data_IF_441515960627
#
_entry.id   IF_441515960627
#
_cell.length_a   1.000
_cell.length_b   1.000
_cell.length_c   1.000
_cell.angle_alpha   90.00
_cell.angle_beta   90.00
_cell.angle_gamma   90.00
#
_symmetry.space_group_name_H-M   'P 1'
#
loop_
_entity.id
_entity.type
_entity.pdbx_description
1 polymer ?
#
# COMPACT_ATOMS: atom_id res chain seq x y z
N UNK A 1 -28.04 69.49 6.38
CA UNK A 1 -27.35 68.30 6.83
C UNK A 1 -27.18 67.02 6.28
N UNK A 2 -26.05 67.09 5.26
CA UNK A 2 -26.02 65.81 4.41
C UNK A 2 -24.93 64.70 5.23
N UNK A 3 -24.72 63.50 5.71
CA UNK A 3 -23.67 62.84 6.00
C UNK A 3 -23.59 61.50 5.35
N UNK A 4 -22.61 62.21 4.02
CA UNK A 4 -21.94 60.68 3.31
C UNK A 4 -21.16 60.43 4.27
N UNK A 5 -21.11 58.73 4.92
CA UNK A 5 -19.87 58.08 4.91
C UNK A 5 -19.17 57.59 3.63
N UNK A 6 -18.28 57.72 3.78
CA UNK A 6 -17.28 56.77 2.88
C UNK A 6 -16.26 55.88 3.40
N UNK A 7 -16.93 54.62 2.86
CA UNK A 7 -16.59 52.94 3.57
C UNK A 7 -15.27 53.05 2.63
N UNK A 8 -14.00 52.97 3.02
CA UNK A 8 -12.34 52.76 2.42
C UNK A 8 -12.98 50.93 2.66
N UNK A 9 -13.40 50.16 1.76
CA UNK A 9 -13.40 49.31 1.25
C UNK A 9 -11.78 48.26 1.24
N UNK A 10 -10.69 48.23 2.20
CA UNK A 10 -9.79 47.06 2.22
C UNK A 10 -10.06 46.15 1.22
N UNK A 11 -9.66 45.91 -0.06
CA UNK A 11 -9.45 44.82 -0.62
C UNK A 11 -8.37 44.18 -0.56
N UNK A 12 -8.55 43.01 0.72
CA UNK A 12 -7.30 42.19 1.35
C UNK A 12 -7.04 41.32 -0.48
N UNK A 13 -6.65 41.45 -1.40
CA UNK A 13 -5.99 40.33 -2.56
C UNK A 13 -5.70 39.12 -2.06
N UNK A 14 -6.71 38.23 -1.94
CA UNK A 14 -6.18 36.91 -1.79
C UNK A 14 -5.42 36.41 -3.13
N UNK A 15 -3.72 36.58 -3.52
CA UNK A 15 -3.22 36.00 -4.30
C UNK A 15 -3.86 34.89 -4.47
N UNK A 16 -4.45 34.25 -5.23
CA UNK A 16 -4.60 33.15 -5.49
C UNK A 16 -3.79 32.48 -5.99
N UNK A 17 -2.41 31.76 -5.49
CA UNK A 17 -1.55 31.15 -6.39
C UNK A 17 -2.03 30.59 -7.77
N UNK A 18 -1.68 31.21 -8.86
CA UNK A 18 -1.75 30.63 -9.99
C UNK A 18 -1.55 28.86 -9.66
N UNK A 19 -2.86 27.93 -10.25
CA UNK A 19 -2.09 26.49 -10.30
C UNK A 19 -1.16 26.13 -10.78
N UNK A 20 -0.24 25.73 -10.22
CA UNK A 20 1.55 25.55 -11.60
C UNK A 20 0.94 24.11 -12.78
N UNK A 21 1.17 24.95 -14.00
CA UNK A 21 0.80 24.31 -14.82
C UNK A 21 0.97 23.11 -14.88
N UNK A 22 0.48 22.17 -15.58
CA UNK A 22 0.57 20.92 -15.95
C UNK A 22 2.17 20.72 -16.81
N UNK A 23 3.02 19.81 -16.87
CA UNK A 23 3.82 20.20 -17.94
C UNK A 23 4.50 18.73 -17.53
N UNK A 24 5.45 18.40 -18.61
CA UNK A 24 6.28 17.45 -18.54
C UNK A 24 7.72 17.81 -18.31
N UNK A 25 8.00 17.03 -17.25
CA UNK A 25 9.24 16.82 -16.33
C UNK A 25 10.43 15.94 -17.39
N UNK A 26 11.66 16.45 -17.19
CA UNK A 26 12.66 15.46 -17.51
C UNK A 26 13.89 15.71 -16.85
N UNK A 27 14.52 15.02 -16.47
CA UNK A 27 15.95 15.38 -15.98
C UNK A 27 16.47 14.18 -15.08
N UNK A 28 17.23 14.29 -14.16
CA UNK A 28 17.66 13.21 -12.86
C UNK A 28 17.09 13.37 -11.21
N UNK A 29 16.80 12.70 -11.45
CA UNK A 29 15.95 12.30 -9.92
C UNK A 29 17.37 12.77 -8.89
N UNK A 30 17.29 13.81 -8.08
CA UNK A 30 18.40 14.26 -7.16
C UNK A 30 17.66 13.80 -6.20
N UNK A 31 16.88 13.93 -5.13
CA UNK A 31 16.18 13.62 -3.85
C UNK A 31 14.67 12.97 -3.94
N UNK A 32 14.31 11.68 -3.19
CA UNK A 32 13.60 11.05 -3.16
C UNK A 32 12.86 10.68 -1.80
N UNK A 33 12.48 11.43 -0.75
CA UNK A 33 11.81 11.42 0.35
C UNK A 33 10.33 10.64 1.05
N UNK A 34 10.57 9.94 0.93
CA UNK A 34 9.67 8.55 1.82
C UNK A 34 8.66 9.30 3.36
N UNK A 35 7.76 9.21 3.41
CA UNK A 35 7.18 9.62 4.36
C UNK A 35 5.95 8.54 5.10
N UNK A 36 5.35 8.72 6.34
CA UNK A 36 3.81 8.44 6.65
C UNK A 36 2.93 9.40 5.97
N UNK A 37 1.85 9.58 5.77
CA UNK A 37 1.24 10.36 6.10
C UNK A 37 0.32 11.09 7.09
N UNK A 38 -0.28 12.37 7.28
CA UNK A 38 -0.36 12.30 8.90
C UNK A 38 -1.33 11.47 9.64
N UNK A 39 -2.48 11.00 8.56
CA UNK A 39 -2.86 10.10 9.25
C UNK A 39 -2.24 8.75 9.31
N UNK A 40 -1.55 8.11 8.94
CA UNK A 40 -1.02 7.06 9.04
C UNK A 40 -1.45 5.84 7.79
N UNK A 41 -2.16 6.43 6.94
CA UNK A 41 -3.12 5.16 6.12
C UNK A 41 -2.37 5.11 4.77
N UNK A 42 -1.75 5.71 4.63
CA UNK A 42 -0.32 5.41 3.31
C UNK A 42 1.10 6.20 4.20
N UNK A 43 2.13 5.12 3.01
CA UNK A 43 3.55 5.95 2.60
C UNK A 43 3.48 6.86 1.31
N UNK A 44 3.67 8.16 1.46
CA UNK A 44 4.29 9.56 0.00
C UNK A 44 5.45 9.36 0.03
N UNK A 45 6.03 9.60 -1.10
CA UNK A 45 7.64 10.12 -1.59
C UNK A 45 7.26 11.05 -2.33
N UNK A 46 8.25 12.31 -1.98
CA UNK A 46 8.53 13.25 -2.64
C UNK A 46 9.51 13.35 -3.48
N UNK A 47 9.55 13.46 -4.82
CA UNK A 47 10.29 13.05 -5.57
C UNK A 47 11.09 14.45 -6.28
N UNK A 48 12.12 14.75 -6.06
CA UNK A 48 13.22 15.52 -6.73
C UNK A 48 13.54 15.58 -8.09
N UNK A 49 13.86 16.10 -9.12
CA UNK A 49 14.35 15.95 -10.44
C UNK A 49 14.91 17.58 -10.71
N UNK A 50 16.08 17.47 -10.83
CA UNK A 50 17.11 18.55 -11.49
C UNK A 50 16.66 18.05 -12.80
N UNK A 51 16.06 19.43 -13.42
CA UNK A 51 15.71 19.19 -14.65
C UNK A 51 16.47 19.56 -15.89
N UNK A 52 16.37 19.06 -17.29
CA UNK A 52 17.11 19.26 -18.15
C UNK A 52 17.87 20.55 -18.63
N UNK A 53 16.26 21.42 -18.06
CA UNK A 53 16.55 23.19 -18.57
C UNK A 53 17.32 23.82 -17.02
N UNK A 54 17.90 23.19 -15.93
CA UNK A 54 18.50 23.65 -14.92
C UNK A 54 17.49 23.52 -14.05
N UNK A 55 15.90 23.62 -13.73
CA UNK A 55 15.08 23.72 -12.43
C UNK A 55 15.13 22.71 -11.91
N UNK A 56 14.77 23.10 -10.86
CA UNK A 56 14.35 21.69 -10.04
C UNK A 56 12.92 21.58 -9.76
N UNK A 57 11.79 20.53 -9.74
CA UNK A 57 10.66 20.09 -10.18
C UNK A 57 10.42 19.04 -9.18
N UNK A 58 9.77 19.35 -7.75
CA UNK A 58 9.11 18.28 -7.01
C UNK A 58 7.86 18.00 -6.98
N UNK A 59 7.71 16.65 -7.14
CA UNK A 59 6.04 16.22 -7.04
C UNK A 59 5.48 15.12 -5.70
N UNK A 60 4.72 14.75 -5.27
CA UNK A 60 4.24 13.77 -4.90
C UNK A 60 3.94 12.50 -4.95
N UNK A 61 3.97 11.08 -5.09
CA UNK A 61 2.94 10.04 -5.15
C UNK A 61 3.35 9.36 -4.37
N UNK A 62 2.25 8.33 -3.91
CA UNK A 62 2.36 7.09 -3.40
C UNK A 62 3.30 6.12 -3.29
N UNK A 63 3.46 5.65 -2.37
CA UNK A 63 4.32 4.28 -2.45
C UNK A 63 5.77 4.81 -1.33
N UNK A 64 7.05 4.35 -1.43
CA UNK A 64 7.90 4.11 -1.04
C UNK A 64 7.84 3.59 0.15
N UNK A 65 9.26 4.10 0.90
CA UNK A 65 9.72 2.94 2.63
C UNK A 65 9.57 4.69 3.83
N UNK A 66 8.72 4.25 4.64
CA UNK A 66 9.00 4.99 6.17
C UNK A 66 8.75 4.06 7.11
N UNK A 67 10.08 4.38 7.87
CA UNK A 67 10.00 3.57 9.27
C UNK A 67 9.70 2.10 9.45
N UNK A 68 10.63 1.72 8.19
CA UNK A 68 10.95 0.00 8.13
C UNK A 68 9.70 -0.85 7.45
N UNK A 69 8.80 -0.26 6.94
CA UNK A 69 7.77 -0.54 6.43
C UNK A 69 7.89 0.48 4.65
N UNK A 70 7.87 -0.39 3.56
CA UNK A 70 7.92 -0.40 2.28
C UNK A 70 5.99 -0.14 2.10
N UNK A 71 5.50 0.60 0.58
CA UNK A 71 4.58 0.67 0.20
C UNK A 71 5.01 0.58 -1.30
N UNK A 72 4.14 -0.51 -2.03
CA UNK A 72 4.12 -1.17 -3.32
C UNK A 72 2.58 -0.62 -4.13
N UNK A 73 2.11 -0.40 -4.82
CA UNK A 73 1.17 -0.30 -5.96
C UNK A 73 1.38 -1.19 -7.49
N UNK A 74 0.68 -2.33 -7.54
CA UNK A 74 0.49 -1.88 -9.14
C UNK A 74 -0.38 -1.45 -9.78
N UNK A 75 0.26 -1.39 -11.59
CA UNK A 75 0.24 -0.42 -12.25
C UNK A 75 -0.59 1.30 -11.91
N UNK A 76 0.39 1.26 -10.87
CA UNK A 76 0.62 3.19 -10.70
C UNK A 76 2.02 3.60 -11.75
N UNK A 77 2.17 4.37 -11.65
CA UNK A 77 3.51 5.71 -12.26
C UNK A 77 5.03 4.83 -10.60
N UNK A 78 6.07 4.32 -11.42
CA UNK A 78 7.00 3.95 -10.64
C UNK A 78 7.80 4.88 -10.34
N UNK A 79 7.86 4.37 -8.56
CA UNK A 79 8.65 5.39 -7.98
C UNK A 79 10.28 4.81 -8.52
N UNK A 80 10.68 6.48 -8.73
CA UNK A 80 12.41 6.48 -9.27
C UNK A 80 13.45 6.36 -7.90
N UNK A 81 14.26 5.96 -8.29
CA UNK A 81 15.07 6.13 -7.26
C UNK A 81 15.93 7.48 -7.46
N UNK A 82 17.18 7.95 -6.47
CA UNK A 82 18.08 8.72 -6.86
C UNK A 82 19.14 8.64 -7.76
N UNK A 83 19.19 9.41 -8.73
CA UNK A 83 20.20 8.91 -9.86
C UNK A 83 19.51 8.32 -11.02
N UNK A 84 18.05 8.51 -10.63
CA UNK A 84 17.48 7.66 -12.39
C UNK A 84 17.01 8.86 -13.25
N UNK A 85 17.34 8.42 -14.57
CA UNK A 85 17.10 9.11 -15.14
C UNK A 85 15.16 9.29 -16.17
N UNK A 86 14.82 10.52 -15.90
CA UNK A 86 12.96 10.20 -15.57
C UNK A 86 12.53 11.09 -16.84
N UNK A 87 11.21 10.84 -17.49
CA UNK A 87 10.33 11.91 -17.82
C UNK A 87 8.78 11.47 -17.25
N UNK A 88 8.89 12.36 -16.64
CA UNK A 88 7.22 12.35 -15.90
C UNK A 88 6.14 13.70 -16.08
N UNK A 89 4.80 13.08 -16.68
CA UNK A 89 3.79 13.65 -16.75
C UNK A 89 3.39 14.59 -15.22
N UNK A 90 3.56 15.65 -15.03
CA UNK A 90 3.45 16.14 -13.22
C UNK A 90 1.89 17.05 -14.00
N UNK A 91 0.94 16.88 -12.77
CA UNK A 91 -0.43 17.90 -12.40
C UNK A 91 -0.08 18.39 -11.46
N UNK A 92 -0.95 19.60 -11.31
CA UNK A 92 -1.06 20.05 -10.26
C UNK A 92 -2.22 19.55 -9.59
N UNK A 93 -1.86 19.24 -8.19
CA UNK A 93 -3.27 18.96 -7.62
C UNK A 93 -3.31 19.63 -6.04
N UNK A 94 -4.46 19.25 -5.06
CA UNK A 94 -4.33 20.14 -3.52
C UNK A 94 -4.56 18.74 -2.28
N UNK A 95 -4.32 18.71 -1.65
CA UNK A 95 -4.12 18.18 -0.24
C UNK A 95 -5.62 17.97 0.52
N UNK A 96 -5.98 17.00 1.51
CA UNK A 96 -7.04 17.25 1.88
C UNK A 96 -7.19 18.72 2.67
N UNK A 97 -5.99 18.94 3.06
CA UNK A 97 -5.98 20.35 3.86
C UNK A 97 -5.53 21.33 3.00
N UNK A 98 -6.09 21.22 1.46
CA UNK A 98 -6.29 22.28 0.46
C UNK A 98 -5.23 23.14 -0.12
N UNK A 99 -3.98 22.52 0.84
CA UNK A 99 -2.62 23.19 -0.41
C UNK A 99 -2.35 22.59 -1.32
N UNK A 100 -1.68 23.45 -2.56
CA UNK A 100 -1.26 23.50 -3.88
C UNK A 100 -0.24 22.42 -3.52
N UNK A 101 -0.24 21.30 -4.37
CA UNK A 101 0.72 20.48 -4.79
C UNK A 101 1.04 19.54 -6.36
N UNK A 102 2.17 19.17 -6.31
CA UNK A 102 2.22 18.32 -7.66
C UNK A 102 2.05 16.77 -8.16
N UNK A 103 1.39 16.05 -8.38
CA UNK A 103 1.61 14.41 -9.02
C UNK A 103 1.74 14.19 -10.27
N UNK A 104 2.36 13.12 -9.93
CA UNK A 104 2.85 12.47 -10.73
C UNK A 104 1.32 11.84 -11.56
N UNK A 105 0.93 12.02 -13.39
CA UNK A 105 0.10 11.14 -14.06
C UNK A 105 1.16 9.87 -14.23
N UNK A 106 2.34 9.92 -15.12
CA UNK A 106 3.19 8.81 -15.59
C UNK A 106 4.18 8.98 -15.28
N UNK A 107 5.31 8.09 -15.09
CA UNK A 107 6.76 8.15 -14.64
C UNK A 107 7.77 7.04 -15.47
N UNK A 108 8.08 7.71 -16.49
CA UNK A 108 9.17 6.88 -17.22
C UNK A 108 10.48 7.00 -16.84
N UNK A 109 11.27 5.48 -16.31
CA UNK A 109 12.39 5.72 -15.81
C UNK A 109 13.54 5.11 -17.09
N UNK A 110 14.49 5.81 -17.88
CA UNK A 110 15.55 5.56 -18.78
C UNK A 110 16.15 4.31 -18.68
N UNK A 111 15.40 2.77 -19.02
CA UNK A 111 16.24 1.99 -18.85
C UNK A 111 16.53 0.92 -20.27
N UNK A 112 17.58 0.46 -20.74
CA UNK A 112 18.11 -0.28 -21.90
C UNK A 112 17.21 -1.68 -22.26
N UNK A 113 16.74 -1.79 -23.27
CA UNK A 113 15.66 -2.96 -24.14
C UNK A 113 16.98 -3.99 -23.77
N UNK A 114 16.22 -5.11 -23.68
CA UNK A 114 16.79 -5.98 -23.27
C UNK A 114 15.92 -6.85 -24.28
N UNK A 115 16.75 -8.43 -24.84
CA UNK A 115 16.08 -9.00 -25.20
C UNK A 115 15.44 -9.99 -24.67
N UNK A 116 13.81 -10.56 -25.98
CA UNK A 116 13.14 -11.88 -24.77
C UNK A 116 13.63 -13.16 -24.65
N UNK A 117 13.95 -12.92 -23.47
CA UNK A 117 14.16 -15.06 -23.13
C UNK A 117 12.71 -15.41 -22.56
N UNK A 118 12.81 -16.58 -22.42
CA UNK A 118 11.76 -17.34 -21.75
C UNK A 118 12.24 -16.70 -20.30
N UNK A 119 10.70 -16.92 -19.51
CA UNK A 119 11.31 -16.41 -18.31
C UNK A 119 10.26 -17.55 -17.58
N UNK A 120 10.21 -17.51 -16.01
CA UNK A 120 9.22 -18.09 -15.22
C UNK A 120 8.48 -17.00 -14.71
N UNK A 121 8.17 -17.19 -13.68
CA UNK A 121 7.11 -16.87 -12.69
C UNK A 121 8.00 -15.05 -12.31
N UNK A 122 7.46 -14.24 -11.66
CA UNK A 122 7.89 -12.90 -11.42
C UNK A 122 7.44 -12.49 -9.80
N UNK A 123 8.06 -12.39 -8.65
CA UNK A 123 7.59 -11.98 -7.16
C UNK A 123 8.10 -10.70 -7.31
N UNK A 124 6.82 -9.79 -6.85
CA UNK A 124 7.30 -8.38 -6.47
C UNK A 124 8.66 -8.75 -5.57
N UNK A 125 9.64 -7.91 -5.00
CA UNK A 125 11.06 -7.81 -4.23
C UNK A 125 11.00 -6.48 -3.48
N UNK A 126 11.55 -6.75 -2.32
CA UNK A 126 11.98 -5.36 -1.13
C UNK A 126 12.42 -4.84 -2.14
N UNK A 127 12.65 -3.23 -1.82
CA UNK A 127 14.14 -2.54 -2.34
C UNK A 127 15.37 -2.52 -2.14
N UNK A 128 15.65 -2.88 -0.53
CA UNK A 128 16.66 -3.20 -0.30
C UNK A 128 17.65 -3.92 -0.10
N UNK A 129 16.71 -5.23 -0.07
CA UNK A 129 17.40 -6.87 0.10
C UNK A 129 17.16 -7.53 -0.95
N UNK A 130 16.20 -6.96 -2.17
CA UNK A 130 15.86 -7.77 -3.33
C UNK A 130 15.06 -9.29 -2.75
N UNK A 131 14.42 -9.29 -1.27
CA UNK A 131 13.59 -10.48 -0.83
C UNK A 131 12.64 -10.70 -1.74
N UNK A 132 11.39 -11.34 -1.97
CA UNK A 132 10.32 -11.41 -2.28
C UNK A 132 9.64 -11.61 -1.30
N UNK A 133 8.56 -10.47 -1.71
CA UNK A 133 7.71 -10.31 -0.89
C UNK A 133 6.54 -11.89 -0.85
N UNK A 134 5.80 -12.26 0.96
CA UNK A 134 5.81 -12.98 1.24
C UNK A 134 4.30 -13.24 2.83
N UNK A 135 3.46 -13.41 2.74
CA UNK A 135 2.45 -13.59 4.26
C UNK A 135 3.62 -14.71 4.84
N UNK A 136 3.72 -14.16 6.07
CA UNK A 136 4.11 -14.76 7.03
C UNK A 136 3.09 -15.69 7.86
N UNK A 137 1.96 -15.84 7.75
CA UNK A 137 0.78 -16.56 8.55
C UNK A 137 0.59 -17.52 6.81
N UNK A 138 -0.05 -18.51 7.50
CA UNK A 138 -0.49 -19.53 6.63
C UNK A 138 -1.90 -19.18 5.96
N UNK A 139 -2.11 -17.92 6.43
CA UNK A 139 -3.61 -17.74 5.65
C UNK A 139 -3.67 -16.50 5.43
N UNK A 140 -4.58 -15.73 4.63
CA UNK A 140 -4.61 -14.35 4.10
C UNK A 140 -6.22 -14.28 4.33
N UNK A 141 -6.35 -13.18 5.13
CA UNK A 141 -7.94 -13.15 5.23
C UNK A 141 -8.26 -11.86 4.39
N UNK A 142 -9.53 -11.77 3.04
CA UNK A 142 -9.69 -11.03 2.64
C UNK A 142 -11.21 -10.61 2.57
N UNK A 143 -11.71 -9.41 2.73
CA UNK A 143 -12.89 -8.67 2.53
C UNK A 143 -13.56 -8.14 2.06
N UNK A 144 -14.84 -7.66 1.50
CA UNK A 144 -15.48 -6.96 0.67
C UNK A 144 -15.65 -5.91 1.07
N UNK A 145 -15.43 -4.47 0.66
CA UNK A 145 -15.81 -3.58 1.14
C UNK A 145 -17.66 -3.45 0.91
N UNK A 146 -18.19 -3.51 2.04
CA UNK A 146 -19.80 -4.02 2.15
C UNK A 146 -20.69 -3.36 1.22
N UNK A 147 -20.43 -1.62 0.32
CA UNK A 147 -20.90 -1.14 -0.66
C UNK A 147 -21.33 -1.53 -1.99
N UNK A 148 -20.03 -2.92 -2.04
CA UNK A 148 -20.08 -4.12 -3.18
C UNK A 148 -19.86 -3.03 -4.71
N UNK A 149 -20.28 -3.43 -5.37
CA UNK A 149 -20.94 -3.28 -6.67
C UNK A 149 -22.25 -3.00 -7.30
N UNK A 150 -22.57 -1.72 -7.66
CA UNK A 150 -23.84 -1.74 -8.48
C UNK A 150 -24.40 -2.33 -9.83
N UNK A 151 -22.81 -2.88 -10.35
CA UNK A 151 -22.84 -3.35 -11.70
C UNK A 151 -23.29 -4.91 -11.91
N UNK A 152 -23.47 -5.66 -10.83
CA UNK A 152 -23.70 -7.27 -10.70
C UNK A 152 -24.13 -7.66 -9.41
N UNK A 153 -24.76 -8.79 -9.41
CA UNK A 153 -25.23 -9.20 -8.13
C UNK A 153 -24.49 -10.21 -7.20
N UNK A 154 -23.53 -11.02 -8.24
CA UNK A 154 -23.16 -12.19 -7.55
C UNK A 154 -21.68 -12.30 -7.23
N UNK A 155 -21.08 -10.74 -6.82
CA UNK A 155 -19.63 -10.34 -6.46
C UNK A 155 -18.95 -11.15 -5.53
N UNK A 156 -20.04 -11.51 -3.93
CA UNK A 156 -19.82 -12.40 -3.15
C UNK A 156 -18.80 -14.00 -4.01
N UNK A 157 -20.25 -14.14 -4.60
CA UNK A 157 -19.62 -15.65 -5.08
C UNK A 157 -18.73 -15.71 -6.71
N UNK A 158 -18.51 -14.77 -6.67
CA UNK A 158 -17.30 -14.68 -7.83
C UNK A 158 -15.82 -14.43 -6.96
N UNK A 159 -16.03 -13.57 -6.11
CA UNK A 159 -14.61 -13.87 -5.19
C UNK A 159 -14.52 -14.88 -4.48
N UNK A 160 -15.26 -15.30 -3.69
CA UNK A 160 -14.93 -17.08 -3.10
C UNK A 160 -14.87 -17.95 -4.08
N UNK A 161 -15.17 -17.89 -5.09
CA UNK A 161 -14.46 -18.60 -6.67
C UNK A 161 -13.39 -18.42 -6.99
N UNK A 162 -13.06 -17.43 -6.77
CA UNK A 162 -11.31 -17.14 -7.33
C UNK A 162 -10.17 -17.40 -6.47
N UNK A 163 -10.75 -16.99 -4.94
CA UNK A 163 -10.18 -17.66 -3.69
C UNK A 163 -10.18 -19.37 -3.65
N UNK A 164 -11.03 -20.09 -3.79
CA UNK A 164 -11.61 -21.41 -4.03
C UNK A 164 -9.93 -21.90 -5.06
N UNK A 165 -10.28 -21.06 -6.60
CA UNK A 165 -9.73 -21.75 -8.06
C UNK A 165 -8.24 -22.03 -7.51
N UNK A 166 -7.57 -20.38 -6.36
CA UNK A 166 -6.46 -20.12 -6.34
C UNK A 166 -6.02 -21.71 -5.50
N UNK A 167 -6.73 -21.66 -4.23
CA UNK A 167 -6.13 -22.54 -3.58
C UNK A 167 -6.63 -24.09 -4.08
N UNK A 168 -7.27 -24.44 -5.05
CA UNK A 168 -7.44 -25.97 -5.77
C UNK A 168 -6.09 -26.16 -6.22
N UNK A 169 -5.41 -25.16 -7.07
CA UNK A 169 -4.08 -24.76 -8.36
C UNK A 169 -3.27 -25.06 -7.33
N UNK A 170 -2.89 -24.52 -6.32
CA UNK A 170 -1.88 -24.81 -5.33
C UNK A 170 -1.36 -26.00 -4.45
N UNK A 171 -2.74 -26.41 -4.07
CA UNK A 171 -3.30 -27.30 -2.68
C UNK A 171 -1.93 -28.82 -2.88
N UNK A 172 -1.32 -28.90 -3.71
CA UNK A 172 0.04 -29.75 -3.90
C UNK A 172 1.15 -29.16 -3.64
N UNK A 173 1.22 -27.98 -3.49
CA UNK A 173 2.62 -27.45 -2.76
C UNK A 173 3.18 -26.10 -2.10
N UNK A 174 1.42 -25.57 -1.82
CA UNK A 174 1.51 -24.55 -1.03
C UNK A 174 0.48 -24.88 0.31
N UNK A 175 1.32 -23.91 1.13
CA UNK A 175 0.18 -23.96 2.69
C UNK A 175 -0.20 -22.95 2.82
N UNK A 176 -0.17 -21.87 2.10
CA UNK A 176 -0.97 -20.95 1.81
C UNK A 176 -2.54 -20.75 1.64
N UNK A 177 -3.64 -20.77 2.43
CA UNK A 177 -4.60 -20.72 2.45
C UNK A 177 -5.54 -19.39 2.46
N UNK A 178 -5.98 -18.83 1.24
CA UNK A 178 -6.92 -17.66 0.79
C UNK A 178 -8.24 -18.00 1.82
N UNK A 179 -8.41 -16.78 2.28
CA UNK A 179 -9.80 -16.86 3.17
C UNK A 179 -10.72 -15.87 2.52
N UNK A 180 -11.74 -15.95 1.90
CA UNK A 180 -12.71 -14.61 2.53
C UNK A 180 -13.31 -14.00 3.66
N UNK A 181 -13.59 -13.38 3.98
CA UNK A 181 -13.85 -12.76 5.65
C UNK A 181 -15.14 -12.49 5.74
N UNK A 182 -15.73 -12.05 4.57
CA UNK A 182 -17.45 -11.65 4.14
C UNK A 182 -17.26 -9.67 4.11
N UNK A 183 -18.00 -9.20 4.93
CA UNK A 183 -17.96 -7.62 4.49
C UNK A 183 -17.64 -7.14 5.81
N UNK A 184 -17.18 -5.67 4.60
CA UNK A 184 -16.63 -5.00 5.89
C UNK A 184 -16.97 -3.34 5.78
N UNK A 185 -16.85 -2.39 6.41
CA UNK A 185 -17.14 -0.82 6.19
C UNK A 185 -15.47 -0.37 6.01
N UNK A 186 -14.46 -1.23 6.18
CA UNK A 186 -13.32 -0.92 5.86
C UNK A 186 -13.10 -0.12 4.72
N UNK A 187 -11.63 0.71 4.84
CA UNK A 187 -11.22 1.28 3.57
C UNK A 187 -9.57 0.93 2.92
N UNK A 188 -9.11 0.83 1.88
CA UNK A 188 -7.90 1.21 1.15
C UNK A 188 -6.86 2.29 1.98
N UNK A 189 -6.23 1.63 2.99
CA UNK A 189 -5.58 2.33 4.37
C UNK A 189 -4.71 1.01 4.45
N UNK A 190 -3.50 1.31 5.33
CA UNK A 190 -2.87 0.63 6.02
C UNK A 190 -3.08 0.47 7.78
N UNK A 191 -3.63 -0.75 7.66
CA UNK A 191 -4.66 -0.98 9.06
C UNK A 191 -4.55 -2.69 9.59
N UNK A 192 -3.87 -3.32 8.17
CA UNK A 192 -3.79 -4.81 8.57
C UNK A 192 -5.34 -5.39 8.19
N UNK A 193 -6.11 -4.76 7.48
CA UNK A 193 -7.47 -5.42 7.16
C UNK A 193 -7.19 -5.38 5.43
N UNK A 194 -6.81 -6.55 5.02
CA UNK A 194 -7.10 -6.56 3.47
C UNK A 194 -8.32 -6.28 3.11
N UNK A 195 -9.05 -5.26 2.27
CA UNK A 195 -9.76 -5.50 1.54
C UNK A 195 -10.37 -4.91 0.24
N UNK A 196 -11.30 -5.53 -0.45
CA UNK A 196 -11.59 -5.29 -1.94
C UNK A 196 -12.19 -3.99 -1.98
N UNK A 197 -12.27 -2.95 -2.82
CA UNK A 197 -13.17 -2.23 -2.94
C UNK A 197 -13.47 -1.95 -4.03
N UNK A 198 -14.89 -1.69 -4.67
CA UNK A 198 -15.37 -1.22 -6.15
C UNK A 198 -14.98 0.30 -6.17
N UNK A 199 -14.75 0.87 -7.16
CA UNK A 199 -14.82 2.42 -7.56
C UNK A 199 -15.38 2.60 -8.68
N UNK A 200 -16.45 3.38 -8.18
CA UNK A 200 -17.94 3.76 -9.11
C UNK A 200 -18.11 5.01 -9.62
N UNK A 201 -17.52 6.11 -8.68
CA UNK A 201 -17.48 7.24 -8.52
C UNK A 201 -16.34 8.13 -9.40
N UNK A 202 -15.06 7.55 -8.90
CA UNK A 202 -14.02 8.36 -9.33
C UNK A 202 -13.37 7.14 -8.84
N UNK A 203 -12.27 7.11 -9.98
CA UNK A 203 -10.63 6.40 -10.07
C UNK A 203 -9.85 6.59 -9.23
N UNK A 204 -9.41 7.04 -8.17
CA UNK A 204 -8.89 7.57 -7.66
C UNK A 204 -8.93 7.14 -6.08
N UNK A 205 -7.72 7.33 -5.85
CA UNK A 205 -7.54 7.11 -4.11
C UNK A 205 -8.16 8.42 -3.42
N UNK A 206 -8.70 8.78 -2.86
CA UNK A 206 -9.37 10.17 -1.99
C UNK A 206 -7.82 11.01 -1.41
N UNK A 207 -8.23 12.25 -1.66
CA UNK A 207 -6.97 12.61 -0.38
C UNK A 207 -7.34 12.60 0.80
N UNK A 208 -5.90 12.70 1.66
CA UNK A 208 -6.16 12.73 3.16
C UNK A 208 -5.50 14.03 3.69
N UNK A 209 -5.38 14.63 4.82
CA UNK A 209 -4.82 15.81 5.72
C UNK A 209 -3.45 15.93 4.82
N UNK A 210 -2.33 15.42 4.61
CA UNK A 210 -1.69 15.88 3.96
C UNK A 210 -1.14 15.20 2.42
N UNK A 211 -1.86 14.04 2.11
CA UNK A 211 -1.97 13.72 0.87
C UNK A 211 -2.63 14.12 -0.09
N UNK A 212 -2.52 14.30 -1.43
CA UNK A 212 -3.21 14.74 -2.19
C UNK A 212 -4.17 13.55 -3.07
N UNK A 213 -5.46 13.75 -3.24
CA UNK A 213 -5.92 12.90 -4.45
C UNK A 213 -5.16 12.09 -5.57
N UNK A 214 -5.02 10.85 -5.48
CA UNK A 214 -4.53 10.26 -6.14
C UNK A 214 -5.04 9.24 -7.29
N UNK A 215 -5.50 9.94 -8.52
CA UNK A 215 -6.37 9.20 -9.78
C UNK A 215 -5.17 8.32 -10.59
N UNK A 216 -5.37 7.04 -10.35
CA UNK A 216 -4.85 6.07 -11.13
C UNK A 216 -5.06 6.18 -12.63
N UNK A 217 -4.07 5.25 -13.82
CA UNK A 217 -4.36 5.53 -14.83
C UNK A 217 -5.39 4.56 -15.45
N UNK A 218 -6.61 5.24 -16.46
CA UNK A 218 -7.65 4.92 -16.15
C UNK A 218 -7.47 3.52 -17.47
N UNK A 219 -6.87 2.98 -17.84
CA UNK A 219 -6.99 1.93 -18.20
C UNK A 219 -6.29 1.23 -17.76
N UNK A 220 -5.98 1.38 -15.92
CA UNK A 220 -5.83 -0.05 -15.36
C UNK A 220 -7.14 -0.25 -14.88
N UNK A 221 -7.09 -1.53 -15.13
CA UNK A 221 -8.77 -2.42 -14.57
C UNK A 221 -9.04 -2.55 -12.89
N UNK A 222 -7.78 -2.34 -12.27
CA UNK A 222 -7.62 -2.67 -10.70
C UNK A 222 -6.54 -2.12 -10.37
N UNK A 223 -5.83 -2.17 -9.02
CA UNK A 223 -4.61 -1.42 -8.35
C UNK A 223 -4.63 -2.58 -7.22
N UNK A 224 -3.61 -3.32 -6.82
CA UNK A 224 -3.42 -3.85 -5.61
C UNK A 224 -2.34 -3.11 -5.13
N UNK A 225 -2.64 -2.39 -3.52
CA UNK A 225 -1.33 -2.10 -2.68
C UNK A 225 -0.92 -3.30 -1.65
N UNK A 226 -0.15 -3.23 -1.47
CA UNK A 226 1.01 -3.78 -0.67
C UNK A 226 1.61 -3.10 0.49
N UNK A 227 1.34 -3.13 1.78
CA UNK A 227 2.19 -3.00 2.43
C UNK A 227 3.44 -3.93 3.02
N UNK A 228 4.58 -3.80 3.38
CA UNK A 228 5.18 -5.13 3.77
C UNK A 228 6.78 -4.45 4.38
N UNK A 229 7.47 -5.00 5.31
CA UNK A 229 8.39 -4.84 6.21
C UNK A 229 9.90 -4.57 5.02
N UNK A 230 9.97 -3.48 5.18
CA UNK A 230 11.35 -3.18 4.16
C UNK A 230 12.47 -2.67 4.82
N UNK A 231 12.96 -4.09 5.67
CA UNK A 231 14.47 -3.90 6.17
C UNK A 231 15.48 -5.04 6.54
N UNK A 232 16.11 -4.32 5.91
CA UNK A 232 17.47 -6.19 5.74
C UNK A 232 17.80 -6.88 6.64
N UNK A 233 17.89 -5.47 8.04
CA UNK A 233 18.42 -6.37 9.82
C UNK A 233 17.02 -6.73 10.25
N UNK A 234 15.63 -6.85 9.73
CA UNK A 234 14.65 -7.29 10.53
C UNK A 234 14.31 -8.50 10.16
N UNK A 235 14.16 -9.44 11.26
CA UNK A 235 13.99 -10.94 10.56
C UNK A 235 12.36 -11.01 9.98
N UNK A 236 11.76 -10.18 10.13
CA UNK A 236 10.24 -10.20 8.92
C UNK A 236 10.57 -9.45 7.72
N UNK A 237 12.04 -9.01 7.14
CA UNK A 237 12.09 -8.43 6.16
C UNK A 237 11.04 -9.06 4.68
N UNK A 238 10.92 -8.53 4.12
CA UNK A 238 9.79 -8.71 3.24
C UNK A 238 8.08 -9.57 3.70
N UNK A 239 8.28 -9.47 4.24
CA UNK A 239 6.95 -10.06 4.93
C UNK A 239 5.65 -8.72 4.51
N UNK A 240 4.71 -9.48 3.69
CA UNK A 240 3.75 -9.02 3.55
C UNK A 240 2.76 -8.39 4.74
N UNK A 241 2.64 -7.46 5.65
CA UNK A 241 1.54 -6.72 6.62
C UNK A 241 0.24 -6.45 6.15
N UNK A 242 -0.02 -6.00 5.59
CA UNK A 242 -1.62 -5.29 4.78
C UNK A 242 -1.03 -5.22 3.35
N UNK A 243 -2.85 -5.64 2.67
CA UNK A 243 -3.10 -5.60 1.14
C UNK A 243 -4.41 -5.22 0.44
N UNK A 244 -4.71 -4.51 -0.22
CA UNK A 244 -5.81 -3.76 -0.35
C UNK A 244 -5.70 -4.36 -2.01
N UNK A 245 -7.12 -4.30 -2.45
CA UNK A 245 -7.33 -4.47 -3.88
C UNK A 245 -8.84 -3.21 -4.51
N UNK A 246 -8.21 -2.53 -5.20
CA UNK A 246 -9.33 -1.51 -5.95
C UNK A 246 -9.54 -2.19 -7.37
N UNK A 247 -11.15 -2.06 -7.89
CA UNK A 247 -11.41 -2.14 -8.62
C UNK A 247 -12.41 -1.21 -9.68
N UNK A 248 -11.66 -1.33 -10.90
CA UNK A 248 -12.37 0.12 -11.68
C UNK A 248 -13.73 -0.41 -11.87
N UNK A 249 -14.63 0.47 -11.29
CA UNK A 249 -16.10 0.30 -11.90
C UNK A 249 -16.12 1.91 -13.14
N UNK A 250 -15.04 2.88 -13.22
CA UNK A 250 -15.19 3.77 -13.39
C UNK A 250 -14.96 3.93 -14.92
N UNK A 251 -14.07 3.27 -15.53
CA UNK A 251 -13.59 3.27 -16.77
C UNK A 251 -14.15 1.94 -17.75
N UNK A 252 -14.15 0.97 -16.55
CA UNK A 252 -14.90 -0.47 -16.98
C UNK A 252 -16.43 -0.66 -16.52
N UNK A 253 -16.37 -1.46 -17.29
CA UNK A 253 -18.16 -1.75 -16.87
C UNK A 253 -17.92 -3.54 -15.79
N UNK A 254 -17.69 -3.94 -14.81
CA UNK A 254 -17.32 -4.60 -13.96
C UNK A 254 -18.95 -5.89 -14.39
N UNK A 255 -17.85 -6.76 -14.92
CA UNK A 255 -18.82 -8.09 -15.25
C UNK A 255 -18.98 -9.23 -14.44
N UNK A 256 -19.50 -10.00 -14.69
CA UNK A 256 -19.77 -11.46 -14.58
C UNK A 256 -20.79 -11.99 -15.42
N UNK A 257 -19.84 -13.12 -15.62
CA UNK A 257 -20.54 -13.73 -17.15
C UNK A 257 -20.88 -13.33 -18.12
N UNK A 258 -20.07 -12.32 -18.59
CA UNK A 258 -20.22 -11.16 -20.01
C UNK A 258 -21.35 -10.56 -19.87
N UNK A 259 -21.79 -10.38 -18.37
CA UNK A 259 -23.01 -9.56 -18.44
C UNK A 259 -22.49 -8.38 -16.97
N UNK A 260 -22.92 -7.08 -17.21
CA UNK A 260 -22.57 -5.85 -16.66
C UNK A 260 -24.25 -5.24 -16.50
N UNK A 261 -24.38 -4.32 -15.64
CA UNK A 261 -25.29 -2.74 -15.41
C UNK A 261 -24.26 -1.64 -15.86
N UNK A 262 -22.90 -2.15 -15.50
CA UNK A 262 -22.17 -0.82 -15.70
C UNK A 262 -22.45 -0.02 -17.28
N UNK A 263 -22.28 0.75 -17.42
CA UNK A 263 -21.93 2.14 -18.67
C UNK A 263 -20.84 2.07 -19.05
N UNK A 264 -20.03 1.85 -18.76
CA UNK A 264 -18.96 1.34 -19.50
C UNK A 264 -19.21 0.34 -20.85
N UNK A 265 -17.96 0.77 -22.04
CA UNK A 265 -18.14 0.27 -23.26
C UNK A 265 -17.53 -1.18 -22.82
N UNK A 266 -16.53 -0.89 -22.45
CA UNK A 266 -15.53 -2.10 -22.04
C UNK A 266 -15.90 -3.00 -20.54
N UNK A 267 -15.83 -4.38 -21.17
CA UNK A 267 -16.46 -5.21 -19.72
C UNK A 267 -15.12 -5.60 -19.20
N UNK A 268 -15.00 -5.81 -18.05
CA UNK A 268 -13.78 -5.91 -16.85
C UNK A 268 -14.56 -7.33 -16.20
N UNK A 269 -14.19 -8.44 -16.34
CA UNK A 269 -14.75 -9.80 -15.92
C UNK A 269 -13.99 -9.63 -14.23
N UNK A 270 -14.64 -9.48 -13.59
CA UNK A 270 -14.35 -9.87 -12.45
C UNK A 270 -14.01 -10.93 -11.73
N UNK A 271 -13.75 -12.24 -11.97
CA UNK A 271 -13.22 -13.35 -11.78
C UNK A 271 -11.48 -13.23 -12.57
N UNK A 272 -11.52 -12.47 -14.01
CA UNK A 272 -10.42 -12.60 -14.74
C UNK A 272 -9.86 -11.68 -13.93
N UNK A 273 -10.02 -9.94 -13.74
CA UNK A 273 -9.05 -8.97 -13.14
C UNK A 273 -9.04 -9.49 -11.63
N UNK A 274 -9.88 -10.28 -10.95
CA UNK A 274 -9.24 -10.42 -9.58
C UNK A 274 -8.46 -11.41 -9.32
N UNK A 275 -8.32 -12.41 -10.29
CA UNK A 275 -7.62 -13.63 -10.05
C UNK A 275 -6.34 -13.08 -10.91
N UNK A 276 -5.99 -11.87 -11.36
CA UNK A 276 -4.78 -11.38 -11.31
C UNK A 276 -4.05 -10.46 -10.02
N UNK A 277 -5.26 -9.52 -9.69
CA UNK A 277 -4.84 -8.75 -8.58
C UNK A 277 -4.70 -9.80 -7.19
N UNK A 278 -5.48 -10.96 -6.86
CA UNK A 278 -4.99 -12.05 -5.90
C UNK A 278 -3.47 -12.38 -6.08
N UNK A 279 -3.01 -12.64 -7.31
CA UNK A 279 -1.62 -13.00 -7.71
C UNK A 279 -0.93 -11.86 -7.16
N UNK A 280 -1.20 -10.29 -7.48
CA UNK A 280 -0.14 -9.51 -6.70
C UNK A 280 -0.19 -9.41 -5.00
N UNK A 281 -1.22 -9.54 -4.67
CA UNK A 281 -1.76 -10.10 -3.23
C UNK A 281 -1.06 -10.92 -2.34
N UNK A 282 -0.35 -12.18 -2.74
CA UNK A 282 0.29 -13.10 -2.94
C UNK A 282 1.86 -12.43 -2.95
N UNK A 283 1.86 -11.60 -3.26
CA UNK A 283 3.73 -11.89 -4.11
C UNK A 283 4.04 -11.66 -5.36
N UNK A 284 3.28 -12.34 -5.92
CA UNK A 284 3.20 -11.97 -7.43
C UNK A 284 3.61 -11.02 -8.59
N UNK A 285 5.03 -10.80 -9.21
CA UNK A 285 4.88 -9.56 -9.99
C UNK A 285 4.43 -9.45 -11.74
N UNK A 286 4.16 -8.78 -12.67
CA UNK A 286 4.28 -9.01 -13.85
C UNK A 286 5.63 -9.42 -14.58
N UNK A 287 4.61 -10.95 -15.55
CA UNK A 287 6.11 -11.04 -16.38
C UNK A 287 6.89 -10.49 -17.35
N UNK A 288 5.65 -9.07 -17.86
CA UNK A 288 7.03 -8.21 -18.23
C UNK A 288 6.85 -6.74 -17.80
N UNK A 289 7.62 -6.11 -18.56
CA UNK A 289 7.95 -5.19 -17.75
C UNK A 289 7.65 -3.98 -18.70
N UNK A 290 6.76 -2.86 -18.03
CA UNK A 290 6.05 -1.89 -18.75
C UNK A 290 6.90 -0.55 -19.09
N UNK A 291 8.07 -0.24 -19.05
CA UNK A 291 8.41 0.51 -19.41
C UNK A 291 8.79 1.52 -17.96
N UNK A 292 8.30 1.30 -16.54
CA UNK A 292 8.21 2.18 -15.60
C UNK A 292 9.01 1.17 -14.55
N UNK A 293 9.94 1.91 -13.71
CA UNK A 293 9.92 1.36 -12.71
C UNK A 293 11.35 0.70 -13.27
N UNK A 294 11.87 0.25 -11.53
CA UNK A 294 13.37 -1.18 -11.59
C UNK A 294 12.52 -2.29 -12.18
N UNK A 295 13.42 -2.89 -13.18
CA UNK A 295 12.92 -3.68 -14.20
C UNK A 295 13.11 -5.27 -13.47
N UNK A 296 11.53 -5.61 -13.00
CA UNK A 296 11.99 -7.04 -12.42
C UNK A 296 12.80 -8.12 -12.68
N UNK A 297 13.21 -9.02 -11.92
CA UNK A 297 14.00 -10.00 -12.49
C UNK A 297 12.88 -11.69 -11.75
N UNK A 298 13.31 -12.38 -13.09
CA UNK A 298 12.08 -13.62 -13.01
C UNK A 298 12.61 -14.54 -11.65
N UNK A 299 12.20 -15.85 -11.75
CA UNK A 299 12.08 -16.49 -10.55
C UNK A 299 14.08 -17.58 -10.35
N UNK A 300 14.59 -17.40 -11.41
CA UNK A 300 15.74 -17.75 -11.84
C UNK A 300 16.81 -16.26 -11.72
N UNK A 301 16.47 -15.17 -11.78
CA UNK A 301 16.88 -14.11 -11.75
C UNK A 301 17.10 -13.23 -13.11
N UNK A 302 16.48 -13.62 -14.01
CA UNK A 302 16.75 -12.83 -15.73
C UNK A 302 16.05 -11.57 -15.71
N UNK A 303 16.16 -10.99 -15.90
CA UNK A 303 15.56 -9.66 -16.20
C UNK A 303 14.45 -9.91 -16.85
N UNK A 304 12.61 -9.70 -17.03
CA UNK A 304 11.48 -10.03 -17.90
C UNK A 304 11.45 -8.77 -18.98
N UNK A 305 11.17 -9.62 -20.07
CA UNK A 305 10.86 -8.79 -21.57
C UNK A 305 9.96 -7.74 -21.27
N UNK A 306 10.87 -6.71 -21.93
CA UNK A 306 9.48 -5.40 -22.26
C UNK A 306 8.35 -5.92 -22.68
N UNK A 307 7.33 -5.11 -21.88
CA UNK A 307 5.59 -5.73 -22.54
C UNK A 307 5.56 -5.05 -23.90
N UNK A 308 6.35 -4.38 -24.30
CA UNK A 308 5.71 -3.34 -25.56
C UNK A 308 6.90 -3.86 -26.42
N UNK A 309 7.16 -4.21 -27.91
CA UNK A 309 6.14 -4.95 -28.48
C UNK A 309 5.47 -5.77 -28.01
N UNK A 310 3.98 -6.09 -27.57
CA UNK A 310 3.25 -7.55 -27.60
C UNK A 310 3.57 -8.33 -28.00
N UNK A 311 3.30 -8.12 -29.12
CA UNK A 311 3.61 -8.80 -30.64
C UNK A 311 4.89 -9.44 -30.32
N UNK A 312 5.86 -9.28 -30.14
CA UNK A 312 7.47 -9.60 -29.76
C UNK A 312 7.71 -10.58 -28.64
N UNK A 313 6.40 -10.61 -27.74
CA UNK A 313 6.88 -11.33 -26.27
C UNK A 313 6.35 -12.85 -26.85
N UNK A 314 6.78 -13.50 -26.58
CA UNK A 314 6.45 -15.42 -26.21
C UNK A 314 5.30 -15.35 -25.69
N UNK A 315 4.22 -16.54 -25.76
CA UNK A 315 3.29 -17.16 -25.16
C UNK A 315 3.18 -17.22 -23.84
N UNK A 316 4.23 -18.09 -23.18
CA UNK A 316 4.59 -17.65 -21.75
C UNK A 316 4.58 -16.71 -21.12
N UNK A 317 4.86 -15.36 -21.51
CA UNK A 317 5.00 -14.07 -21.03
C UNK A 317 2.98 -13.38 -21.21
N UNK A 318 2.92 -13.59 -22.32
CA UNK A 318 1.43 -13.44 -22.76
C UNK A 318 0.24 -14.27 -22.00
N UNK A 319 0.14 -15.32 -21.77
CA UNK A 319 -0.61 -16.17 -21.62
C UNK A 319 -1.01 -16.57 -20.05
N UNK A 320 0.68 -16.08 -19.45
CA UNK A 320 0.15 -15.68 -18.08
C UNK A 320 -1.03 -15.23 -17.23
N UNK A 321 -1.10 -15.20 -16.36
CA UNK A 321 -2.39 -14.73 -15.46
C UNK A 321 -1.63 -13.15 -14.99
N UNK A 322 -0.98 -13.17 -14.30
CA UNK A 322 0.31 -11.98 -13.89
C UNK A 322 0.72 -11.18 -15.37
N UNK A 323 0.38 -11.37 -16.54
CA UNK A 323 0.45 -10.43 -17.89
C UNK A 323 -0.11 -9.45 -17.19
N UNK A 324 0.70 -8.24 -17.58
CA UNK A 324 0.69 -6.52 -17.14
C UNK A 324 -0.68 -6.30 -17.76
N UNK A 325 -1.43 -6.34 -19.07
CA UNK A 325 -2.32 -6.63 -20.01
C UNK A 325 -3.76 -7.01 -19.82
N UNK A 326 -4.72 -6.79 -20.11
CA UNK A 326 -5.80 -7.33 -19.97
C UNK A 326 -6.49 -6.76 -21.40
N UNK A 327 -7.69 -7.80 -22.33
CA UNK A 327 -8.14 -7.16 -23.27
C UNK A 327 -9.71 -6.96 -22.66
N UNK A 328 -10.10 -5.86 -23.30
CA UNK A 328 -11.46 -6.00 -23.20
C UNK A 328 -12.73 -7.26 -23.51
N UNK A 329 -13.29 -7.77 -22.55
CA UNK A 329 -14.26 -8.43 -21.97
C UNK A 329 -13.07 -10.35 -21.71
N UNK A 330 -11.91 -9.76 -21.72
CA UNK A 330 -11.23 -11.01 -21.29
C UNK A 330 -11.49 -11.83 -19.81
N UNK A 331 -11.70 -13.18 -20.42
CA UNK A 331 -11.74 -14.01 -19.30
C UNK A 331 -10.75 -15.32 -19.07
N UNK A 332 -9.69 -15.04 -19.83
CA UNK A 332 -8.78 -15.85 -19.73
C UNK A 332 -7.89 -16.25 -18.57
N UNK A 333 -7.39 -15.34 -17.74
CA UNK A 333 -7.38 -15.26 -16.72
C UNK A 333 -8.14 -15.33 -15.49
N UNK A 334 -9.60 -16.46 -15.36
CA UNK A 334 -10.02 -16.20 -14.68
C UNK A 334 -9.63 -17.82 -13.67
N UNK A 335 -8.74 -18.20 -14.24
CA UNK A 335 -7.53 -19.50 -13.37
C UNK A 335 -6.44 -19.20 -13.81
N UNK A 336 -5.19 -19.19 -12.20
CA UNK A 336 -3.80 -19.02 -12.37
C UNK A 336 -3.38 -20.09 -13.65
N UNK A 337 -1.95 -20.10 -13.94
CA UNK A 337 -1.12 -20.32 -15.28
C UNK A 337 -0.23 -21.07 -14.28
N UNK A 338 -0.03 -21.93 -15.18
CA UNK A 338 1.15 -22.97 -14.59
C UNK A 338 2.51 -21.93 -13.60
N UNK A 339 2.80 -21.14 -14.71
CA UNK A 339 4.03 -20.26 -13.78
C UNK A 339 3.64 -19.17 -12.72
N UNK A 340 2.53 -19.28 -12.82
CA UNK A 340 1.81 -17.92 -11.70
C UNK A 340 1.40 -18.99 -10.14
N UNK A 341 1.17 -20.68 -10.73
CA UNK A 341 1.27 -21.60 -9.74
C UNK A 341 2.29 -21.81 -8.72
N UNK A 342 3.77 -21.46 -10.05
CA UNK A 342 4.89 -22.29 -9.54
C UNK A 342 5.58 -21.04 -8.71
N UNK A 343 5.10 -20.20 -8.81
CA UNK A 343 5.47 -18.57 -7.88
C UNK A 343 4.95 -18.61 -6.56
N UNK A 344 3.98 -19.03 -6.80
CA UNK A 344 3.03 -19.41 -5.07
C UNK A 344 3.69 -20.81 -4.49
N UNK A 345 3.93 -21.58 -5.31
CA UNK A 345 4.22 -22.22 -4.73
C UNK A 345 6.10 -21.98 -4.01
N UNK A 346 6.61 -21.45 -4.90
CA UNK A 346 8.32 -21.24 -4.45
C UNK A 346 7.97 -20.13 -3.23
N UNK A 347 7.11 -19.77 -2.87
CA UNK A 347 6.68 -18.58 -2.08
C UNK A 347 6.07 -19.17 -0.88
N UNK A 348 5.54 -20.02 -0.79
CA UNK A 348 4.75 -20.97 0.40
C UNK A 348 5.18 -22.74 0.17
N UNK A 349 6.18 -23.05 -0.04
CA UNK A 349 6.06 -24.19 0.35
C UNK A 349 5.88 -24.89 1.30
N UNK A 350 5.00 -25.72 0.85
CA UNK A 350 4.51 -26.81 2.01
C UNK A 350 5.51 -27.24 3.31
N UNK A 351 6.57 -27.32 2.71
CA UNK A 351 7.41 -27.46 3.77
C UNK A 351 7.96 -26.36 4.69
N UNK A 352 7.69 -25.33 4.60
CA UNK A 352 7.85 -24.26 5.42
C UNK A 352 6.72 -23.96 5.93
N UNK A 353 5.36 -24.58 6.13
CA UNK A 353 4.06 -24.44 6.59
C UNK A 353 5.02 -23.89 7.94
N UNK A 354 3.89 -22.42 8.71
CA UNK A 354 4.14 -21.73 9.90
C UNK A 354 3.60 -22.75 10.90
N UNK A 355 2.37 -23.33 10.30
CA UNK A 355 1.54 -23.72 10.96
C UNK A 355 0.44 -23.14 12.03
N UNK A 356 0.24 -21.90 11.79
CA UNK A 356 -0.42 -21.28 12.30
C UNK A 356 -1.22 -20.15 10.92
N UNK A 357 -2.39 -19.74 11.38
CA UNK A 357 -3.52 -19.25 10.36
C UNK A 357 -3.84 -17.87 11.17
N UNK A 358 -3.42 -17.00 11.16
CA UNK A 358 -3.92 -15.56 11.77
C UNK A 358 -3.50 -14.66 10.93
N UNK A 359 -4.58 -13.34 11.00
CA UNK A 359 -4.10 -11.80 10.71
C UNK A 359 -2.86 -11.74 10.55
N UNK A 360 -2.38 -10.84 9.52
CA UNK A 360 -0.96 -10.41 9.89
C UNK A 360 -0.81 -9.44 10.53
N UNK A 361 0.01 -9.55 11.56
CA UNK A 361 0.39 -8.70 12.57
C UNK A 361 1.27 -7.02 12.07
N UNK A 362 0.21 -6.01 12.10
CA UNK A 362 0.74 -4.81 11.71
C UNK A 362 1.75 -4.30 12.69
N UNK A 363 2.02 -4.72 13.63
CA UNK A 363 2.48 -4.73 15.17
C UNK A 363 4.30 -3.39 14.80
N UNK A 364 4.23 -2.77 15.81
CA UNK A 364 5.23 -1.38 16.27
C UNK A 364 6.28 -1.90 15.10
N UNK A 365 6.34 -1.66 13.77
CA UNK A 365 7.81 -1.59 12.78
C UNK A 365 7.82 -0.11 12.68
N UNK A 366 7.21 0.96 13.05
CA UNK A 366 8.26 1.87 13.76
C UNK A 366 7.36 2.34 14.60
N UNK A 367 7.36 2.90 15.75
CA UNK A 367 7.18 3.31 17.33
C UNK A 367 7.81 5.11 16.95
N UNK A 368 6.47 5.99 16.14
CA UNK A 368 6.61 7.19 15.83
C UNK A 368 4.78 7.71 16.01
N UNK A 369 4.38 8.38 17.45
CA UNK A 369 3.61 8.83 17.78
C UNK A 369 1.61 8.68 18.06
N UNK A 370 2.28 7.26 18.42
CA UNK A 370 0.82 7.54 19.24
C UNK A 370 0.80 8.30 20.90
N UNK A 371 0.60 9.24 20.81
CA UNK A 371 0.37 10.28 22.31
C UNK A 371 -0.61 9.85 22.77
N UNK A 372 -0.56 8.88 23.83
CA UNK A 372 -1.68 8.13 24.57
C UNK A 372 -2.27 9.49 24.74
N UNK A 373 -3.57 9.21 24.87
CA UNK A 373 -4.53 10.78 25.48
C UNK A 373 -4.48 11.10 26.87
N UNK A 374 -3.67 11.68 27.16
CA UNK A 374 -2.87 11.86 28.59
C UNK A 374 -4.55 11.58 29.12
N UNK A 375 -4.63 10.83 30.32
CA UNK A 375 -5.74 10.63 31.31
C UNK A 375 -5.89 12.04 32.16
N UNK A 376 -6.87 12.50 31.69
CA UNK A 376 -7.22 13.96 32.34
C UNK A 376 -7.64 13.63 33.71
N UNK A 377 -6.29 14.57 34.78
CA UNK A 377 -6.71 14.23 36.12
C UNK A 377 -7.73 15.63 36.09
N UNK A 378 -9.03 14.83 36.30
CA UNK A 378 -10.42 15.43 36.37
C UNK A 378 -9.64 16.80 38.01
N UNK A 379 -10.74 17.74 37.87
CA UNK A 379 -10.53 18.69 38.06
C UNK A 379 -10.60 18.63 40.34
N UNK A 380 -9.61 19.61 40.96
CA UNK A 380 -9.59 19.59 42.48
C UNK A 380 -10.59 20.00 42.88
N UNK A 381 -11.86 19.17 42.95
CA UNK A 381 -12.85 19.88 43.98
C UNK A 381 -12.80 19.23 45.37
N UNK A 382 -12.38 20.69 46.22
CA UNK A 382 -11.73 20.43 47.61
C UNK A 382 -13.03 20.16 47.98
N UNK A 383 -13.10 20.02 49.83
CA UNK A 383 -13.43 20.43 51.06
C UNK A 383 -13.32 19.25 51.79
N UNK A 384 -12.35 19.72 53.01
CA UNK A 384 -12.60 18.42 54.50
C UNK A 384 -11.08 18.63 55.60
N UNK A 385 -10.30 19.83 55.83
CA UNK A 385 -10.30 19.75 57.01
C UNK A 385 -9.07 19.13 57.60
N UNK A 386 -8.45 19.43 58.13
CA UNK A 386 -7.48 19.08 59.11
C UNK A 386 -5.80 19.08 59.47
N UNK A 387 -5.82 20.53 59.63
CA UNK A 387 -4.51 21.34 60.25
C UNK A 387 -4.03 20.19 61.88
N UNK A 388 -2.81 19.67 61.86
CA UNK A 388 -1.92 20.04 63.02
C UNK A 388 -0.48 19.30 62.49
N UNK A 389 0.49 20.04 62.30
CA UNK A 389 1.93 20.39 62.91
C UNK A 389 2.31 19.57 63.60
N UNK A 390 3.90 18.64 62.87
CA UNK A 390 5.11 19.96 63.15
C UNK A 390 5.67 18.51 64.11
N UNK A 391 7.00 18.19 63.51
CA UNK A 391 8.36 18.69 64.73
C UNK A 391 9.20 17.55 64.50
N UNK A 392 10.28 17.98 63.87
CA UNK A 392 12.11 17.26 63.36
C UNK A 392 12.63 17.12 64.44
N UNK A 393 13.69 15.94 64.26
CA UNK A 393 15.10 16.16 65.14
C UNK A 393 15.93 14.77 64.86
N UNK A 394 16.82 15.45 64.91
CA UNK A 394 18.01 14.14 64.03
C UNK A 394 18.99 13.86 65.64
N UNK A 395 18.67 12.76 66.59
CA UNK A 395 20.44 12.69 66.81
C UNK A 395 20.64 11.70 67.64
N UNK A 396 21.22 10.68 67.66
CA UNK A 396 22.36 10.19 67.94
C UNK A 396 22.21 9.02 69.66
N UNK A 397 23.08 8.34 69.30
CA UNK A 397 23.89 7.13 70.71
C UNK A 397 23.50 6.51 71.35
N UNK A 398 23.60 5.50 72.44
CA UNK A 398 24.22 4.37 72.05
C UNK A 398 24.31 3.48 73.39
N UNK A 399 24.94 2.32 72.62
CA UNK A 399 25.13 1.32 73.40
C UNK A 399 23.44 1.01 74.74
N UNK A 400 23.69 -0.55 74.87
CA UNK A 400 24.42 -2.04 74.95
C UNK A 400 23.63 -2.77 75.37
N UNK A 401 24.29 -4.19 74.69
CA UNK A 401 24.37 -5.61 75.54
C UNK A 401 23.13 -5.98 76.19
N UNK A 402 22.42 -7.71 75.97
CA UNK A 402 23.00 -8.69 76.10
C UNK A 402 21.54 -9.31 76.73
N UNK A 403 21.73 -10.20 76.25
CA UNK A 403 20.61 -11.50 77.14
C UNK A 403 19.69 -11.71 76.09
N UNK A 404 19.50 -12.40 74.90
CA UNK A 404 20.01 -13.82 75.11
C UNK A 404 18.68 -14.48 74.77
N UNK A 405 19.38 -16.03 74.09
CA UNK A 405 18.50 -17.58 74.72
C UNK A 405 17.01 -17.31 73.98
N UNK A 406 17.09 -18.31 73.37
CA UNK A 406 17.40 -19.29 72.02
C UNK A 406 16.20 -20.06 72.19
N UNK A 407 16.33 -21.07 71.32
CA UNK A 407 15.61 -22.20 70.61
C UNK A 407 14.26 -21.97 70.07
N UNK A 408 13.83 -22.83 69.07
CA UNK A 408 14.70 -23.82 68.15
C UNK A 408 12.94 -24.10 67.91
N UNK A 409 13.60 -24.09 65.84
CA UNK A 409 12.63 -24.85 65.06
C UNK A 409 12.13 -26.50 65.34
N UNK A 410 11.85 -27.44 65.39
CA UNK A 410 11.03 -27.92 63.74
C UNK A 410 9.62 -28.40 63.74
N UNK A 411 8.64 -28.22 62.81
CA UNK A 411 9.06 -29.04 61.25
C UNK A 411 7.93 -28.12 60.70
#
# INVERSE_FOLDING_TARGET
>A
MRVFWIAVGVALACALARPAAAGTVRGRVVDVHSRWTATGDRIVSDVTVATDDGRRVTWTQAGGRAGGIGMWQSHVPPLPAVGDRVTAEVVAARTGGGEATRVARAVTIDAPALPAGAIGFVNTRTHNSGAPLHWASGCVFLAMDERGTSQIDDEIDVIESVLSTWRQATSGCSYLDLRFDGTTDGAVRFDGDNVIVFREDRWCRPASDDAPEECYNPSAAAITTLFFVDDPDNPRDAEIVDADIELNGVQFAISSGGQSRGSATCLADLANTLTHEVGHLMGLDHTCWDGTGERPVDGDGAPVPSCTPTSALPPEVTEATMFNFQSCGETKKASPEADDIAGVCSLYPLADDPGECKRADVGESGGCCAVAPGRALGPRGGAGGGLETLIAGIALLALRRRGGNGRARPR
#
